data_IF_755179086232
#
_entry.id   IF_755179086232
#
_cell.length_a   1.000
_cell.length_b   1.000
_cell.length_c   1.000
_cell.angle_alpha   90.00
_cell.angle_beta   90.00
_cell.angle_gamma   90.00
#
_symmetry.space_group_name_H-M   'P 1'
#
loop_
_entity.id
_entity.type
_entity.pdbx_description
1 polymer ?
#
# COMPACT_ATOMS: atom_id res chain seq x y z
N UNK A 1 -16.93 5.08 1.69
CA UNK A 1 -15.84 5.01 2.36
C UNK A 1 -14.79 6.26 1.71
N UNK A 2 -14.26 7.53 2.03
CA UNK A 2 -13.68 8.67 0.95
C UNK A 2 -12.22 8.07 1.79
N UNK A 3 -10.95 8.98 1.29
CA UNK A 3 -9.77 8.19 1.88
C UNK A 3 -9.80 8.61 3.50
N UNK A 4 -8.89 7.97 4.02
CA UNK A 4 -8.27 8.26 5.04
C UNK A 4 -7.07 8.87 5.64
N UNK A 5 -7.45 9.74 6.50
CA UNK A 5 -5.99 10.23 6.76
C UNK A 5 -5.14 9.70 8.11
N UNK A 6 -3.70 9.25 7.63
CA UNK A 6 -2.90 8.82 8.17
C UNK A 6 -2.98 9.39 9.84
N UNK A 7 -3.49 10.46 9.92
CA UNK A 7 -3.54 11.53 11.63
C UNK A 7 -4.68 9.98 12.44
N UNK A 8 -5.34 9.72 11.74
CA UNK A 8 -6.52 8.60 12.59
C UNK A 8 -6.04 7.48 12.36
N UNK A 9 -4.95 7.03 12.31
CA UNK A 9 -3.74 5.74 12.67
C UNK A 9 -4.45 5.40 14.14
N UNK A 10 -4.32 4.37 14.37
CA UNK A 10 -3.73 3.96 15.79
C UNK A 10 -2.68 3.91 16.02
N UNK A 11 -2.40 3.99 17.11
CA UNK A 11 -0.97 4.97 17.74
C UNK A 11 -0.13 3.38 18.15
N UNK A 12 -0.81 1.98 17.70
CA UNK A 12 -0.31 0.49 17.73
C UNK A 12 0.55 0.77 16.41
N UNK A 13 0.03 1.68 15.27
CA UNK A 13 0.86 1.47 14.35
C UNK A 13 1.99 2.36 14.15
N UNK A 14 2.27 3.50 14.71
CA UNK A 14 2.99 4.28 14.68
C UNK A 14 4.27 3.65 15.68
N UNK A 15 4.09 3.20 16.46
CA UNK A 15 4.79 2.91 17.70
C UNK A 15 5.71 1.17 17.12
N UNK A 16 5.20 0.91 16.15
CA UNK A 16 5.59 -0.81 15.17
C UNK A 16 4.97 -1.73 16.27
N UNK A 17 4.54 -1.66 16.92
CA UNK A 17 4.35 -2.82 18.08
C UNK A 17 3.77 -3.97 17.60
N UNK A 18 3.04 -4.45 16.43
CA UNK A 18 2.86 -5.11 16.12
C UNK A 18 2.97 -5.60 14.14
N UNK A 19 3.02 -7.05 14.03
CA UNK A 19 3.78 -7.60 12.34
C UNK A 19 2.00 -7.03 11.56
N UNK A 20 2.17 -6.17 10.01
CA UNK A 20 0.95 -6.88 9.96
C UNK A 20 0.65 -4.97 9.25
N UNK A 21 1.17 -3.84 9.39
CA UNK A 21 1.00 -2.65 9.16
C UNK A 21 1.99 -2.44 7.95
N UNK A 22 1.57 -2.08 7.14
CA UNK A 22 2.32 -1.90 5.44
C UNK A 22 2.44 -0.83 4.85
N UNK A 23 3.22 -0.02 4.58
CA UNK A 23 3.43 1.25 4.06
C UNK A 23 3.97 0.89 2.09
N UNK A 24 3.04 1.25 1.05
CA UNK A 24 3.48 0.64 -0.11
C UNK A 24 3.92 1.79 -0.59
N UNK A 25 4.79 1.93 -1.95
CA UNK A 25 4.43 2.99 -2.57
C UNK A 25 4.96 2.53 -4.10
N UNK A 26 5.50 3.18 -4.96
CA UNK A 26 6.03 2.82 -6.32
C UNK A 26 6.94 3.60 -6.87
N UNK A 27 8.18 2.48 -7.16
CA UNK A 27 9.17 3.21 -8.01
C UNK A 27 9.06 2.93 -9.61
N UNK A 28 9.16 4.55 -9.97
CA UNK A 28 9.01 4.42 -11.24
C UNK A 28 10.35 4.89 -12.03
N UNK A 29 10.60 4.19 -13.22
CA UNK A 29 11.57 4.60 -14.13
C UNK A 29 11.57 5.45 -14.50
N UNK A 30 12.70 5.70 -15.16
CA UNK A 30 13.19 7.28 -15.66
C UNK A 30 12.65 8.07 -17.14
N UNK A 31 12.32 8.48 -17.30
CA UNK A 31 10.82 8.63 -18.61
C UNK A 31 9.42 8.06 -18.23
N UNK A 32 9.36 7.27 -17.21
CA UNK A 32 7.91 6.69 -17.14
C UNK A 32 8.23 5.37 -17.66
N UNK A 33 9.14 4.49 -18.33
CA UNK A 33 9.39 3.34 -18.42
C UNK A 33 9.63 2.48 -17.04
N UNK A 34 8.19 1.67 -17.01
CA UNK A 34 8.22 1.19 -15.94
C UNK A 34 8.07 0.84 -14.78
N UNK A 35 7.33 0.86 -13.89
CA UNK A 35 7.13 0.94 -12.66
C UNK A 35 7.64 -0.40 -11.62
N UNK A 36 7.86 -0.19 -11.04
CA UNK A 36 7.87 -1.53 -9.34
C UNK A 36 6.74 -0.87 -8.47
N UNK A 37 6.08 -1.88 -8.08
CA UNK A 37 5.21 -1.72 -6.64
C UNK A 37 5.87 -2.47 -5.60
N UNK A 38 6.36 -1.59 -4.06
CA UNK A 38 6.70 -1.94 -3.19
C UNK A 38 5.89 -2.21 -2.11
N UNK A 39 5.76 -3.22 -0.98
CA UNK A 39 5.09 -3.09 -0.10
C UNK A 39 6.39 -3.40 1.18
N UNK A 40 6.38 -2.53 2.35
CA UNK A 40 7.44 -2.87 3.52
C UNK A 40 6.45 -2.91 4.63
N UNK A 41 6.42 -4.02 5.16
CA UNK A 41 5.51 -4.53 6.83
C UNK A 41 6.83 -3.36 7.86
N UNK A 42 5.90 -2.49 8.58
CA UNK A 42 6.71 -1.18 9.16
C UNK A 42 7.33 -1.43 10.32
N UNK A 43 7.09 -2.99 10.94
CA UNK A 43 7.58 -3.17 12.02
C UNK A 43 8.92 -4.16 11.98
N UNK A 44 9.20 -4.88 11.08
CA UNK A 44 10.24 -6.02 10.39
C UNK A 44 11.23 -5.62 9.10
N UNK A 45 10.53 -4.45 8.74
CA UNK A 45 11.40 -4.10 7.72
C UNK A 45 11.09 -5.32 6.10
N UNK A 46 10.21 -6.30 6.07
CA UNK A 46 9.78 -7.41 5.26
C UNK A 46 9.28 -6.35 3.88
N UNK A 47 10.17 -6.99 3.09
CA UNK A 47 9.87 -6.43 2.00
C UNK A 47 9.28 -7.11 0.87
N UNK A 48 8.47 -6.72 0.07
CA UNK A 48 7.61 -7.29 -1.21
C UNK A 48 7.57 -6.48 -2.39
N UNK A 49 8.18 -6.88 -3.53
CA UNK A 49 7.98 -6.01 -4.95
C UNK A 49 7.81 -6.71 -6.12
N UNK A 50 6.91 -5.99 -6.81
CA UNK A 50 6.44 -6.50 -8.00
C UNK A 50 7.07 -5.48 -9.55
N UNK A 51 7.42 -5.97 -10.22
CA UNK A 51 7.37 -5.34 -11.56
C UNK A 51 5.92 -5.05 -12.09
N UNK A 52 5.88 -4.23 -12.45
CA UNK A 52 4.28 -3.69 -12.81
C UNK A 52 4.46 -3.37 -14.18
N UNK A 53 3.76 -4.80 -15.20
CA UNK A 53 3.84 -4.71 -16.32
C UNK A 53 3.13 -3.57 -17.22
N UNK A 54 2.02 -3.33 -16.52
CA UNK A 54 1.03 -1.85 -16.96
C UNK A 54 1.28 -0.58 -16.21
N UNK A 55 2.41 -0.40 -15.70
CA UNK A 55 2.84 0.81 -14.86
C UNK A 55 2.19 1.00 -14.26
N UNK A 56 1.45 2.11 -13.95
CA UNK A 56 0.91 3.03 -12.55
C UNK A 56 -0.88 2.60 -13.31
N UNK A 57 -1.05 1.49 -13.74
CA UNK A 57 -2.44 1.44 -13.89
C UNK A 57 -3.20 1.37 -12.69
N UNK A 58 -4.27 2.04 -12.32
CA UNK A 58 -4.60 1.80 -10.99
C UNK A 58 -5.02 0.17 -10.49
N UNK A 59 -6.31 -0.44 -11.36
CA UNK A 59 -6.42 -1.68 -11.04
C UNK A 59 -5.81 -2.98 -11.66
N UNK A 60 -4.30 -2.99 -12.42
CA UNK A 60 -3.58 -3.25 -12.52
C UNK A 60 -2.65 -3.67 -11.35
N UNK A 61 -2.53 -2.35 -10.52
CA UNK A 61 -1.46 -2.25 -9.42
C UNK A 61 -2.44 -2.87 -8.16
N UNK A 62 -3.92 -2.47 -8.16
CA UNK A 62 -4.54 -3.14 -7.08
C UNK A 62 -4.75 -4.81 -6.94
N UNK A 63 -4.52 -5.12 -7.97
CA UNK A 63 -4.33 -6.77 -8.23
C UNK A 63 -3.54 -7.64 -7.95
N UNK A 64 -2.14 -6.84 -8.45
CA UNK A 64 -0.59 -7.11 -7.71
C UNK A 64 -0.80 -6.76 -6.54
N UNK A 65 -1.10 -6.23 -5.92
CA UNK A 65 -0.78 -5.91 -4.15
C UNK A 65 -1.50 -7.13 -3.60
N UNK A 66 -3.07 -6.88 -4.28
CA UNK A 66 -3.86 -7.79 -3.79
C UNK A 66 -2.79 -9.87 -3.52
N UNK A 67 -2.77 -10.06 -4.99
CA UNK A 67 -2.30 -11.05 -4.71
C UNK A 67 -0.63 -11.45 -3.78
N UNK A 68 0.11 -10.43 -3.83
CA UNK A 68 1.42 -10.23 -2.79
C UNK A 68 0.76 -10.41 -1.49
N UNK A 69 -0.16 -10.05 -0.78
CA UNK A 69 -0.56 -9.71 0.22
C UNK A 69 -1.52 -11.01 0.12
N UNK A 70 -2.16 -11.64 -0.32
CA UNK A 70 -2.95 -12.60 0.01
C UNK A 70 -2.65 -13.93 0.94
N UNK A 71 -1.16 -14.28 0.81
CA UNK A 71 -0.60 -15.53 1.60
C UNK A 71 -0.27 -14.94 3.42
N UNK A 72 -0.38 -13.55 3.48
CA UNK A 72 -0.57 -12.97 4.55
C UNK A 72 -1.95 -12.34 5.12
N UNK A 73 -2.31 -12.43 3.98
CA UNK A 73 -4.00 -11.71 4.57
C UNK A 73 -4.53 -11.74 5.98
N UNK A 74 -4.80 -13.10 6.82
CA UNK A 74 -4.93 -12.52 8.18
C UNK A 74 -3.83 -11.99 9.35
N UNK A 75 -2.97 -11.36 8.59
CA UNK A 75 -2.25 -10.40 9.04
C UNK A 75 -1.85 -9.06 8.24
N UNK A 76 -3.07 -8.58 7.25
CA UNK A 76 -2.87 -7.41 7.15
C UNK A 76 -4.14 -6.51 7.63
N UNK A 77 -3.73 -5.89 8.80
CA UNK A 77 -4.32 -4.72 9.55
C UNK A 77 -4.61 -3.26 8.93
N UNK A 78 -3.45 -3.30 8.30
CA UNK A 78 -3.63 -1.77 7.94
C UNK A 78 -2.33 -1.48 6.03
N UNK A 79 -2.90 -0.82 5.61
CA UNK A 79 -2.13 -0.55 4.41
C UNK A 79 -2.21 1.26 4.32
N UNK A 80 -1.18 1.19 3.78
CA UNK A 80 -0.70 3.28 3.75
C UNK A 80 0.27 3.42 2.25
N UNK A 81 -0.04 4.34 2.08
CA UNK A 81 0.24 5.21 0.42
C UNK A 81 0.17 6.59 0.83
N UNK A 82 0.87 7.23 -0.13
CA UNK A 82 0.82 8.34 -0.58
C UNK A 82 -0.66 8.49 -1.67
N UNK A 83 -1.18 9.79 -1.39
CA UNK A 83 -2.39 10.17 -2.87
C UNK A 83 -2.51 10.09 -4.22
N UNK A 84 -1.18 9.31 -4.64
CA UNK A 84 -0.90 8.80 -5.85
C UNK A 84 -1.98 8.01 -6.51
N UNK A 85 -2.23 8.41 -7.86
CA UNK A 85 -3.46 7.95 -8.56
C UNK A 85 -3.61 6.38 -8.90
N UNK A 86 -2.70 6.10 -9.07
CA UNK A 86 -2.43 4.41 -8.60
C UNK A 86 -2.92 3.43 -7.74
N UNK A 87 -3.50 4.48 -6.63
CA UNK A 87 -3.54 4.04 -5.44
C UNK A 87 -4.96 4.33 -5.54
N UNK A 88 -5.93 4.70 -6.40
CA UNK A 88 -7.10 4.85 -6.31
C UNK A 88 -8.13 4.09 -5.90
N UNK A 89 -7.93 2.76 -6.51
CA UNK A 89 -8.56 1.25 -6.21
C UNK A 89 -8.12 1.05 -4.62
N UNK A 90 -8.06 2.02 -3.60
CA UNK A 90 -7.91 1.32 -2.28
C UNK A 90 -8.74 0.51 -1.68
N UNK A 91 -10.16 1.01 -1.95
CA UNK A 91 -11.54 0.63 -1.36
C UNK A 91 -11.36 -0.90 -2.15
N UNK A 92 -11.23 -1.27 -3.21
CA UNK A 92 -11.21 -2.45 -3.58
C UNK A 92 -10.06 -3.22 -3.11
N UNK A 93 -9.14 -3.09 -2.64
CA UNK A 93 -8.34 -3.53 -1.84
C UNK A 93 -8.49 -3.77 -0.39
N UNK A 94 -9.02 -2.85 0.18
CA UNK A 94 -9.44 -3.07 1.40
C UNK A 94 -9.90 -3.35 1.84
N UNK A 95 -11.20 -3.87 1.21
CA UNK A 95 -12.43 -4.98 0.83
C UNK A 95 -12.01 -6.65 0.42
N UNK A 96 -11.10 -6.49 -0.53
CA UNK A 96 -10.63 -7.86 -0.44
C UNK A 96 -9.58 -8.50 0.46
N UNK A 97 -8.66 -7.58 1.46
CA UNK A 97 -7.91 -7.84 2.13
C UNK A 97 -8.29 -7.96 3.73
N UNK A 98 -9.71 -7.52 3.97
CA UNK A 98 -10.49 -7.27 5.19
C UNK A 98 -9.25 -6.34 6.17
N UNK A 99 -8.96 -5.02 5.45
CA UNK A 99 -7.50 -4.10 6.12
C UNK A 99 -8.37 -2.96 5.85
N UNK A 100 -7.47 -2.10 6.93
CA UNK A 100 -7.49 -0.91 7.22
C UNK A 100 -7.16 -0.24 5.88
N UNK A 101 -6.98 1.05 5.17
CA UNK A 101 -6.49 1.58 4.31
C UNK A 101 -6.48 3.21 4.53
N UNK A 102 -4.66 3.85 4.73
CA UNK A 102 -4.74 5.28 5.21
C UNK A 102 -3.99 5.91 4.22
N UNK A 103 -4.00 7.27 3.80
CA UNK A 103 -3.41 8.03 3.29
C UNK A 103 -2.18 8.94 3.58
N UNK A 104 -1.21 9.12 3.32
CA UNK A 104 -0.13 9.95 3.81
C UNK A 104 -0.65 11.47 3.53
N UNK A 105 -0.09 12.63 3.75
CA UNK A 105 -0.69 14.30 3.90
C UNK A 105 -0.32 14.47 2.17
N UNK A 106 -0.75 15.00 1.88
CA UNK A 106 -0.48 15.37 0.45
C UNK A 106 0.83 16.69 0.35
N UNK A 107 1.76 16.29 -0.14
CA UNK A 107 3.31 17.12 -0.36
C UNK A 107 3.85 17.26 0.96
N UNK A 108 4.08 15.47 1.69
CA UNK A 108 4.92 15.52 2.94
C UNK A 108 5.79 14.58 2.29
N UNK A 109 7.15 14.76 1.93
CA UNK A 109 8.06 13.79 1.65
C UNK A 109 8.73 13.49 2.99
#
# INVERSE_FOLDING_TARGET
MGKVSIEQRPEIINQKQRFGDWEIDTIVGKENKGAILTLTERKTGFLLMKKLSKGKNAKALAKELYLLLLPYKNFVYSITSDNGTEFYEHKWIAQKLDTTYFFAHPYSP
#
